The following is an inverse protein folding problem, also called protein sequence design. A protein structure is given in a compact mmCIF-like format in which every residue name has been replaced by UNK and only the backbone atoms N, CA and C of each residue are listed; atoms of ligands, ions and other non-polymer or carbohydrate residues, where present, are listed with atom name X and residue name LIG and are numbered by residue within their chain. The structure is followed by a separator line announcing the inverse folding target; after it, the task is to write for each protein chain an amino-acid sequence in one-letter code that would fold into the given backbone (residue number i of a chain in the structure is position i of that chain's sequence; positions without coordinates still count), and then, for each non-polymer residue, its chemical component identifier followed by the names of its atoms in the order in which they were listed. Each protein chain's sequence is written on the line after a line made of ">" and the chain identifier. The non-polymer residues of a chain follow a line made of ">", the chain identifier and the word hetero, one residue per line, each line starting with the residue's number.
data_IF_577031387223
#
_entry.id   IF_577031387223
#
_cell.length_a   1.000
_cell.length_b   1.000
_cell.length_c   1.000
_cell.angle_alpha   90.00
_cell.angle_beta   90.00
_cell.angle_gamma   90.00
#
_symmetry.space_group_name_H-M   'P 1'
#
loop_
_entity.id
_entity.type
_entity.pdbx_description
1 polymer ?
#
# COMPACT_ATOMS: atom_id res chain seq x y z
N UNK A 1 -34.95 5.50 0.39
CA UNK A 1 -33.87 5.28 0.77
C UNK A 1 -33.58 6.14 1.80
N UNK A 2 -33.37 5.82 2.75
CA UNK A 2 -32.87 7.01 3.58
C UNK A 2 -31.03 6.97 3.22
N UNK A 3 -30.78 8.30 2.88
CA UNK A 3 -29.36 8.30 2.61
C UNK A 3 -28.56 8.10 3.67
N UNK A 4 -27.60 7.41 4.04
CA UNK A 4 -26.52 7.22 4.98
C UNK A 4 -25.34 8.50 4.45
N UNK A 5 -26.04 9.53 5.64
CA UNK A 5 -24.98 10.62 6.01
C UNK A 5 -23.99 10.10 6.87
N UNK A 6 -22.60 10.36 7.09
CA UNK A 6 -22.07 9.90 8.32
C UNK A 6 -22.35 11.52 8.77
N UNK A 7 -22.06 11.54 10.37
CA UNK A 7 -22.25 12.82 11.06
C UNK A 7 -20.89 13.72 10.59
N UNK A 8 -21.21 14.89 10.15
CA UNK A 8 -20.33 15.60 10.41
C UNK A 8 -19.51 15.83 11.60
N UNK A 9 -18.08 15.77 11.54
CA UNK A 9 -16.84 15.65 12.66
C UNK A 9 -16.45 17.57 12.49
N UNK A 10 -16.68 18.14 13.38
CA UNK A 10 -16.16 19.53 13.02
C UNK A 10 -14.68 19.63 13.60
N UNK A 11 -13.96 18.88 13.87
CA UNK A 11 -12.31 18.33 13.97
C UNK A 11 -11.85 18.43 12.91
N UNK A 12 -12.62 17.35 11.69
CA UNK A 12 -11.70 16.61 10.74
C UNK A 12 -11.74 17.72 9.60
N UNK A 13 -10.23 17.06 9.41
CA UNK A 13 -9.93 18.07 8.36
C UNK A 13 -9.20 19.60 8.97
N UNK A 14 -9.24 19.75 9.94
CA UNK A 14 -8.28 21.51 10.36
C UNK A 14 -7.01 21.53 10.82
N UNK A 15 -6.33 20.14 10.30
CA UNK A 15 -4.63 20.48 9.92
C UNK A 15 -4.24 20.64 8.35
N UNK A 16 -5.36 19.94 7.70
CA UNK A 16 -4.97 19.18 6.24
C UNK A 16 -4.41 20.76 5.02
N UNK A 17 -5.07 21.60 5.42
CA UNK A 17 -4.36 23.02 5.04
C UNK A 17 -2.81 23.09 5.44
N UNK A 18 -2.80 22.94 6.71
CA UNK A 18 -1.20 22.81 7.26
C UNK A 18 -0.30 22.44 6.72
N UNK A 19 -0.71 21.01 6.58
CA UNK A 19 0.54 19.98 6.35
C UNK A 19 0.54 19.96 4.77
N UNK A 20 -0.74 20.20 4.36
CA UNK A 20 -0.24 20.42 2.20
C UNK A 20 0.81 21.62 2.57
N UNK A 21 0.74 22.85 3.14
CA UNK A 21 1.78 24.06 3.14
C UNK A 21 2.91 23.59 3.48
N UNK A 22 2.91 23.12 5.05
CA UNK A 22 4.41 22.03 4.91
C UNK A 22 5.44 21.61 4.30
N UNK A 23 3.96 20.55 3.61
CA UNK A 23 5.04 19.96 2.46
C UNK A 23 5.52 20.14 1.31
N UNK A 24 4.47 21.28 0.59
CA UNK A 24 5.03 21.79 -0.29
C UNK A 24 6.26 22.84 -0.37
N UNK A 25 6.62 23.58 1.12
CA UNK A 25 7.39 24.16 1.37
C UNK A 25 9.02 23.40 1.62
N UNK A 26 8.67 22.14 2.11
CA UNK A 26 9.70 21.03 2.46
C UNK A 26 10.54 20.85 0.71
N UNK A 27 9.07 20.15 0.05
CA UNK A 27 9.50 20.17 -1.51
C UNK A 27 10.42 21.23 -2.30
N UNK A 28 9.71 22.44 -1.86
CA UNK A 28 10.70 23.45 -2.56
C UNK A 28 12.13 23.52 -1.85
N UNK A 29 12.21 23.50 -0.84
CA UNK A 29 13.67 23.33 0.16
C UNK A 29 14.41 22.28 -0.86
N UNK A 30 13.54 21.10 -0.53
CA UNK A 30 15.10 20.09 -1.55
C UNK A 30 15.37 20.02 -2.48
N UNK A 31 14.12 20.40 -3.76
CA UNK A 31 14.38 20.68 -4.93
C UNK A 31 15.20 22.21 -5.34
N UNK A 32 14.69 23.08 -4.83
CA UNK A 32 15.55 23.99 -4.77
C UNK A 32 17.00 24.53 -4.39
N UNK A 33 17.60 23.26 -4.31
CA UNK A 33 19.00 23.32 -3.59
C UNK A 33 19.63 23.64 -5.47
N UNK A 34 21.04 24.76 -4.84
CA UNK A 34 21.76 25.04 -6.19
C UNK A 34 22.37 24.28 -6.58
N UNK A 35 22.33 23.02 -6.13
CA UNK A 35 23.07 21.70 -6.99
C UNK A 35 22.27 21.14 -7.93
N UNK A 36 21.06 21.72 -7.71
CA UNK A 36 19.64 20.77 -8.68
C UNK A 36 19.15 22.39 -10.21
N UNK A 37 19.69 23.26 -9.22
CA UNK A 37 19.37 24.57 -10.54
C UNK A 37 19.98 24.47 -11.32
N UNK A 38 18.81 24.31 -12.45
CA UNK A 38 19.81 24.14 -14.09
C UNK A 38 20.43 25.96 -14.24
N UNK A 39 21.48 26.27 -13.88
CA UNK A 39 22.40 27.38 -14.17
C UNK A 39 22.96 26.52 -15.74
N UNK A 40 24.07 27.38 -16.12
CA UNK A 40 24.45 27.65 -17.05
C UNK A 40 26.03 26.85 -17.32
N UNK A 41 26.27 25.61 -16.39
CA UNK A 41 26.83 24.63 -16.22
C UNK A 41 27.11 24.25 -17.41
N UNK A 42 28.68 23.87 -17.38
CA UNK A 42 29.75 23.45 -18.87
C UNK A 42 29.39 21.89 -18.63
N UNK A 43 28.79 21.56 -19.80
CA UNK A 43 28.14 19.98 -20.19
C UNK A 43 29.47 18.80 -19.80
N UNK A 44 29.50 17.85 -19.36
CA UNK A 44 30.30 17.33 -18.79
C UNK A 44 31.35 17.28 -19.83
N UNK A 45 32.22 17.05 -19.61
CA UNK A 45 33.19 16.74 -20.70
C UNK A 45 34.43 15.39 -20.29
N UNK A 46 34.18 14.23 -20.90
CA UNK A 46 35.49 13.21 -20.28
C UNK A 46 36.91 13.91 -20.15
N UNK A 47 37.17 13.79 -18.78
CA UNK A 47 39.01 14.20 -18.74
C UNK A 47 39.41 13.21 -18.96
N UNK A 48 40.62 13.27 -19.66
CA UNK A 48 41.67 12.13 -19.70
C UNK A 48 42.08 11.30 -18.30
N UNK A 49 41.26 10.14 -18.52
CA UNK A 49 41.87 9.23 -17.53
C UNK A 49 43.16 9.14 -16.58
N UNK A 50 43.76 9.65 -15.52
CA UNK A 50 45.20 9.22 -15.26
C UNK A 50 45.22 7.72 -15.36
N UNK A 51 46.58 7.47 -15.54
CA UNK A 51 46.97 6.10 -15.29
C UNK A 51 46.96 5.78 -13.68
N UNK A 52 45.90 4.99 -13.61
CA UNK A 52 45.89 4.15 -12.10
C UNK A 52 47.31 3.86 -11.52
N UNK A 53 47.88 4.59 -11.01
CA UNK A 53 49.47 4.06 -10.03
C UNK A 53 48.83 3.37 -8.68
N UNK A 54 49.46 1.99 -9.03
CA UNK A 54 49.20 1.28 -7.87
C UNK A 54 50.27 1.84 -6.85
N UNK A 55 50.09 1.19 -5.64
CA UNK A 55 51.24 1.56 -5.10
C UNK A 55 52.10 0.19 -4.75
N UNK A 56 53.11 0.51 -4.09
CA UNK A 56 54.52 -0.61 -4.90
C UNK A 56 54.31 -1.41 -3.62
N UNK A 57 53.55 -1.89 -2.22
CA UNK A 57 52.48 -2.23 -1.42
C UNK A 57 51.82 -3.45 -2.43
N UNK A 58 50.75 -2.78 -3.37
CA UNK A 58 49.79 -3.52 -3.98
C UNK A 58 50.08 -4.78 -4.04
N UNK A 59 51.40 -5.47 -4.80
CA UNK A 59 51.82 -7.16 -4.42
C UNK A 59 52.44 -7.57 -3.85
N UNK A 60 52.53 -6.71 -2.65
CA UNK A 60 53.36 -7.48 -1.61
C UNK A 60 52.51 -8.12 -0.68
N UNK A 61 52.39 -9.52 -0.63
CA UNK A 61 51.90 -10.40 0.46
C UNK A 61 51.45 -9.45 1.68
N UNK A 62 50.06 -9.66 2.08
CA UNK A 62 49.34 -9.00 2.78
C UNK A 62 49.81 -9.79 4.00
N UNK A 63 50.71 -9.11 4.82
CA UNK A 63 51.79 -9.77 6.25
C UNK A 63 50.62 -10.39 6.54
N UNK A 64 50.26 -12.20 7.18
CA UNK A 64 49.11 -12.47 7.78
C UNK A 64 49.05 -12.14 8.75
N UNK A 65 47.37 -11.71 8.70
CA UNK A 65 47.46 -10.76 10.26
C UNK A 65 47.97 -11.58 11.57
N UNK A 66 48.88 -10.83 12.23
CA UNK A 66 49.25 -11.42 13.55
C UNK A 66 47.68 -11.27 14.34
N UNK A 67 47.13 -12.06 14.59
CA UNK A 67 46.25 -12.69 14.64
C UNK A 67 45.63 -11.87 16.03
N UNK A 68 45.19 -10.58 15.61
CA UNK A 68 44.64 -9.78 16.25
C UNK A 68 43.62 -8.95 15.99
N UNK A 69 42.63 -9.65 15.57
CA UNK A 69 41.47 -9.10 15.62
C UNK A 69 40.21 -9.88 15.80
N UNK A 70 40.56 -10.38 17.25
CA UNK A 70 38.97 -10.55 18.21
C UNK A 70 39.60 -11.45 19.33
N UNK A 71 40.65 -11.09 19.95
CA UNK A 71 40.57 -11.00 21.41
C UNK A 71 40.22 -9.64 22.23
N UNK A 72 39.38 -9.71 23.23
CA UNK A 72 38.74 -8.82 23.49
C UNK A 72 40.14 -7.47 24.23
N UNK A 73 40.27 -6.84 23.27
CA UNK A 73 41.27 -5.58 24.07
C UNK A 73 40.21 -4.09 23.83
N UNK A 74 39.54 -3.76 24.57
CA UNK A 74 39.32 -2.91 25.24
C UNK A 74 39.67 -1.39 23.95
N UNK A 75 38.96 -1.25 22.80
CA UNK A 75 38.91 0.10 22.37
C UNK A 75 38.28 1.41 23.21
N UNK A 76 39.38 2.37 23.13
CA UNK A 76 39.03 3.12 24.45
C UNK A 76 37.80 4.05 23.63
N UNK A 77 37.06 4.31 24.46
CA UNK A 77 35.01 4.62 24.70
C UNK A 77 34.87 5.43 23.04
N UNK A 78 34.17 5.07 22.39
CA UNK A 78 33.81 6.48 21.66
C UNK A 78 32.91 7.32 21.88
N UNK A 79 33.60 8.23 21.78
CA UNK A 79 32.96 9.92 22.20
C UNK A 79 31.55 9.48 21.98
N UNK A 80 30.52 10.27 23.02
CA UNK A 80 29.46 9.95 23.06
C UNK A 80 28.76 11.13 22.35
N UNK A 81 28.11 10.71 21.02
CA UNK A 81 27.45 11.72 20.48
C UNK A 81 26.16 12.24 21.05
N UNK A 82 26.29 13.76 21.29
CA UNK A 82 25.37 14.29 22.39
C UNK A 82 23.59 14.08 21.17
N UNK A 83 22.98 13.53 21.89
CA UNK A 83 21.43 13.79 21.41
C UNK A 83 20.87 14.49 21.24
N UNK A 84 20.84 15.58 20.21
CA UNK A 84 20.13 16.72 20.35
C UNK A 84 18.69 16.71 20.34
N UNK A 85 17.74 16.63 21.30
CA UNK A 85 16.80 16.98 21.25
C UNK A 85 15.66 16.61 21.16
N UNK A 86 15.25 15.42 21.58
CA UNK A 86 13.98 14.64 21.56
C UNK A 86 13.00 15.93 21.92
N UNK A 87 12.33 16.82 21.51
CA UNK A 87 10.77 17.32 21.78
C UNK A 87 10.19 16.14 22.26
N UNK A 88 9.11 15.95 23.57
CA UNK A 88 8.42 14.93 23.83
C UNK A 88 7.62 16.15 24.16
N UNK A 89 5.97 15.86 23.29
CA UNK A 89 5.07 16.41 23.22
C UNK A 89 4.38 16.14 24.75
N UNK A 90 3.99 16.46 25.66
CA UNK A 90 3.30 16.58 27.00
C UNK A 90 1.79 15.87 26.19
N UNK A 91 1.85 14.51 26.77
CA UNK A 91 -0.03 14.21 26.80
C UNK A 91 -0.50 14.78 27.35
N UNK A 92 -1.72 15.39 26.65
CA UNK A 92 -3.21 16.23 27.15
C UNK A 92 -3.66 15.02 27.96
N UNK A 93 -3.47 15.43 29.47
CA UNK A 93 -4.10 14.51 30.62
C UNK A 93 -5.54 14.84 30.87
N UNK A 94 -5.93 14.52 30.04
CA UNK A 94 -7.93 14.80 29.74
C UNK A 94 -8.15 13.90 31.12
N UNK A 95 -8.65 14.37 32.15
CA UNK A 95 -9.46 13.61 33.41
C UNK A 95 -10.59 12.80 32.70
N UNK A 96 -10.12 11.37 32.78
CA UNK A 96 -11.17 10.21 32.69
C UNK A 96 -12.27 10.23 33.42
N UNK A 97 -13.46 10.96 33.45
CA UNK A 97 -14.65 10.93 33.87
C UNK A 97 -14.93 9.41 33.64
N UNK A 98 -15.08 8.56 34.67
CA UNK A 98 -15.65 7.48 35.10
C UNK A 98 -17.14 7.68 35.04
N UNK A 99 -17.29 6.50 33.68
CA UNK A 99 -18.72 6.71 33.67
C UNK A 99 -19.06 5.55 34.20
N UNK A 100 -19.92 5.22 35.66
CA UNK A 100 -20.46 4.17 36.15
C UNK A 100 -21.32 3.12 35.09
N UNK A 101 -20.85 2.20 35.17
CA UNK A 101 -21.57 0.99 34.29
C UNK A 101 -23.23 0.89 34.61
N UNK A 102 -23.86 1.51 33.94
CA UNK A 102 -25.61 1.69 33.37
C UNK A 102 -25.73 0.46 33.13
N UNK A 103 -26.54 0.19 34.05
CA UNK A 103 -27.33 -1.49 33.69
C UNK A 103 -27.78 -2.28 32.46
N UNK A 104 -27.47 -3.90 32.33
CA UNK A 104 -27.55 -4.21 31.46
C UNK A 104 -28.41 -3.97 30.53
N UNK A 105 -28.31 -3.70 29.09
CA UNK A 105 -29.24 -3.26 27.85
C UNK A 105 -29.83 -4.79 27.32
N UNK A 106 -30.77 -5.11 27.28
CA UNK A 106 -31.44 -6.12 26.63
C UNK A 106 -30.90 -6.94 25.65
N UNK A 107 -29.86 -7.79 25.64
CA UNK A 107 -29.46 -8.68 24.14
C UNK A 107 -30.31 -8.69 23.17
N UNK A 108 -30.46 -7.78 22.17
CA UNK A 108 -31.20 -7.86 20.93
C UNK A 108 -30.44 -8.87 20.18
N UNK A 109 -31.18 -10.02 20.00
CA UNK A 109 -30.25 -11.04 18.84
C UNK A 109 -30.38 -10.14 17.10
N UNK A 110 -29.35 -9.11 16.80
CA UNK A 110 -29.61 -9.01 15.90
C UNK A 110 -29.13 -9.73 14.86
N UNK A 111 -29.89 -10.65 13.98
CA UNK A 111 -29.15 -11.03 12.71
C UNK A 111 -28.08 -10.62 11.86
N UNK A 112 -27.22 -11.06 11.35
CA UNK A 112 -26.05 -10.63 11.09
C UNK A 112 -25.78 -10.27 9.40
N UNK A 113 -26.39 -9.04 9.36
CA UNK A 113 -26.84 -8.95 8.24
C UNK A 113 -26.45 -8.68 7.22
N UNK A 114 -26.91 -9.93 6.12
CA UNK A 114 -26.37 -10.12 4.87
C UNK A 114 -25.36 -9.21 4.24
N UNK A 115 -24.20 -9.08 4.34
CA UNK A 115 -22.83 -8.46 3.58
C UNK A 115 -23.06 -8.34 2.20
N UNK A 116 -22.96 -7.83 1.38
CA UNK A 116 -23.06 -7.82 -0.24
C UNK A 116 -21.64 -9.02 -0.44
N UNK A 117 -21.66 -9.72 -1.25
CA UNK A 117 -20.57 -10.52 -2.00
C UNK A 117 -19.00 -9.44 -2.27
N UNK A 118 -19.20 -8.64 -2.79
CA UNK A 118 -18.04 -7.15 -2.79
C UNK A 118 -17.29 -7.30 -1.76
N UNK A 119 -18.12 -6.88 -0.77
CA UNK A 119 -17.64 -6.53 0.52
C UNK A 119 -17.01 -7.19 1.18
N UNK A 120 -17.49 -9.13 1.51
CA UNK A 120 -16.65 -10.02 2.04
C UNK A 120 -15.49 -9.96 0.97
N UNK A 121 -15.57 -10.03 -0.59
CA UNK A 121 -14.32 -10.17 -0.97
C UNK A 121 -13.54 -9.47 -0.86
N UNK A 122 -13.44 -8.11 -0.64
CA UNK A 122 -12.44 -6.65 -0.09
C UNK A 122 -12.12 -7.46 1.17
N UNK A 123 -12.77 -7.80 1.78
CA UNK A 123 -12.65 -7.95 3.43
C UNK A 123 -11.58 -9.16 3.79
N UNK A 124 -11.66 -9.97 2.20
CA UNK A 124 -10.77 -11.65 1.94
C UNK A 124 -9.69 -10.57 1.96
N UNK A 125 -9.47 -10.22 0.54
CA UNK A 125 -8.39 -9.63 -0.07
C UNK A 125 -7.32 -8.78 1.20
N UNK A 126 -8.21 -7.58 1.66
CA UNK A 126 -7.64 -7.11 2.53
C UNK A 126 -6.89 -7.98 3.98
N UNK A 127 -7.82 -9.17 4.53
CA UNK A 127 -7.24 -9.83 5.39
C UNK A 127 -6.33 -10.70 4.93
N UNK A 128 -6.03 -11.05 3.85
CA UNK A 128 -5.23 -11.74 3.13
C UNK A 128 -3.70 -11.23 2.84
N UNK A 129 -3.46 -9.63 2.47
CA UNK A 129 -2.73 -8.66 1.94
C UNK A 129 -2.12 -8.37 3.48
N UNK A 130 -2.90 -8.50 4.45
CA UNK A 130 -2.16 -8.19 6.36
C UNK A 130 -1.69 -9.26 6.59
N UNK A 131 -2.24 -10.37 6.49
CA UNK A 131 -1.77 -11.38 6.89
C UNK A 131 -0.06 -11.67 5.79
N UNK A 132 -0.05 -11.68 4.51
CA UNK A 132 1.43 -11.33 4.63
C UNK A 132 2.47 -10.97 4.63
N UNK A 133 1.59 -9.81 4.87
CA UNK A 133 2.61 -8.56 5.54
C UNK A 133 3.22 -8.81 6.77
N UNK A 134 2.41 -9.33 7.75
CA UNK A 134 2.75 -9.50 9.22
C UNK A 134 3.57 -11.11 9.07
N UNK A 135 3.36 -11.97 7.73
CA UNK A 135 4.23 -12.90 7.89
C UNK A 135 5.79 -12.57 7.39
N UNK A 136 5.47 -11.95 6.58
CA UNK A 136 6.84 -11.15 5.83
C UNK A 136 7.81 -10.16 6.74
N UNK A 137 6.81 -9.93 7.83
CA UNK A 137 7.64 -8.58 9.21
C UNK A 137 8.10 -9.95 10.03
N UNK A 138 7.81 -11.25 10.35
CA UNK A 138 7.84 -11.71 10.95
C UNK A 138 8.96 -12.80 10.73
N UNK A 139 9.09 -12.80 9.58
CA UNK A 139 10.22 -13.62 8.80
C UNK A 139 11.61 -12.70 8.87
N UNK A 140 11.28 -11.69 8.64
CA UNK A 140 12.68 -10.58 8.41
C UNK A 140 13.00 -10.42 9.88
N UNK A 141 11.96 -10.61 10.92
CA UNK A 141 12.28 -10.58 12.43
C UNK A 141 13.07 -11.41 12.66
N UNK A 142 12.62 -12.83 12.16
CA UNK A 142 13.24 -13.90 12.60
C UNK A 142 14.84 -14.18 11.56
N UNK A 143 15.52 -13.39 10.94
CA UNK A 143 16.16 -13.33 10.10
C UNK A 143 17.32 -12.19 10.69
N UNK A 144 16.52 -11.52 11.38
CA UNK A 144 17.50 -10.18 12.32
C UNK A 144 17.81 -10.81 13.82
N UNK A 145 17.31 -11.82 14.16
CA UNK A 145 17.37 -12.64 15.24
C UNK A 145 18.22 -13.86 14.98
N UNK A 146 18.35 -14.09 14.21
CA UNK A 146 19.42 -15.63 13.94
C UNK A 146 20.44 -15.22 14.64
N UNK A 147 20.79 -16.62 15.37
CA UNK A 147 22.40 -16.34 15.99
C UNK A 147 23.65 -16.27 14.75
N UNK A 148 24.71 -15.48 15.26
CA UNK A 148 25.72 -15.31 13.98
C UNK A 148 25.95 -16.78 13.88
N UNK A 149 25.75 -16.85 12.04
CA UNK A 149 26.29 -18.26 12.00
C UNK A 149 27.72 -18.24 12.08
N UNK A 150 27.91 -19.82 12.39
CA UNK A 150 28.90 -19.93 13.13
C UNK A 150 29.42 -20.05 11.52
N UNK A 151 30.65 -19.25 11.08
CA UNK A 151 31.24 -19.45 9.76
C UNK A 151 32.47 -20.40 10.00
N UNK A 152 31.73 -21.66 9.26
CA UNK A 152 32.54 -22.86 9.33
C UNK A 152 33.51 -22.59 8.15
N UNK A 153 34.85 -22.51 8.12
CA UNK A 153 35.64 -21.81 7.31
C UNK A 153 35.79 -22.71 5.96
N UNK A 154 35.30 -23.33 5.00
CA UNK A 154 35.39 -24.03 4.36
C UNK A 154 36.67 -24.53 3.90
N UNK A 155 36.94 -25.12 2.67
CA UNK A 155 38.55 -25.32 2.45
C UNK A 155 38.12 -25.04 0.69
N UNK A 156 39.04 -24.58 -0.08
CA UNK A 156 38.65 -24.48 -1.24
C UNK A 156 38.29 -25.27 -2.21
N UNK A 157 38.40 -26.75 -1.94
CA UNK A 157 37.90 -27.60 -2.74
C UNK A 157 36.33 -27.75 -1.94
N UNK A 158 35.83 -27.39 -0.89
CA UNK A 158 34.63 -27.35 -0.56
C UNK A 158 33.62 -26.05 -0.62
N UNK A 159 34.34 -25.03 -1.08
CA UNK A 159 33.79 -23.67 -1.69
C UNK A 159 33.34 -24.13 -3.01
N UNK A 160 34.41 -25.24 -3.80
CA UNK A 160 34.17 -25.28 -5.39
C UNK A 160 32.86 -26.54 -5.36
N UNK A 161 33.06 -27.77 -4.42
CA UNK A 161 31.64 -27.84 -4.03
C UNK A 161 30.62 -27.69 -4.31
N UNK A 162 30.47 -26.47 -3.30
CA UNK A 162 29.02 -26.00 -2.69
C UNK A 162 28.64 -25.06 -4.32
N UNK A 163 29.48 -24.42 -4.65
CA UNK A 163 29.33 -23.82 -6.11
C UNK A 163 28.57 -24.39 -7.47
N UNK A 164 28.88 -25.73 -7.40
CA UNK A 164 28.58 -26.36 -8.28
C UNK A 164 26.88 -26.86 -7.64
N UNK A 165 26.93 -26.85 -6.79
CA UNK A 165 25.08 -27.48 -6.14
C UNK A 165 24.44 -26.57 -6.18
N UNK A 166 24.98 -24.75 -5.62
CA UNK A 166 24.26 -23.62 -6.22
C UNK A 166 24.10 -23.26 -7.34
N UNK A 167 25.02 -23.75 -8.49
CA UNK A 167 24.74 -23.45 -9.99
C UNK A 167 23.68 -24.16 -10.46
N UNK A 168 23.45 -25.41 -9.89
CA UNK A 168 22.18 -26.15 -10.17
C UNK A 168 20.97 -25.72 -9.84
N UNK A 169 20.91 -25.18 -8.55
CA UNK A 169 19.76 -24.82 -8.01
C UNK A 169 19.55 -23.48 -8.57
N UNK A 170 20.29 -22.85 -8.98
CA UNK A 170 20.60 -21.28 -9.38
C UNK A 170 19.77 -21.50 -10.70
N UNK A 171 20.55 -22.22 -11.64
CA UNK A 171 20.07 -22.84 -13.20
C UNK A 171 18.52 -23.35 -13.22
N UNK A 172 17.71 -23.83 -12.41
CA UNK A 172 16.72 -24.47 -11.85
C UNK A 172 15.91 -23.28 -11.86
N UNK A 173 15.93 -22.44 -10.65
CA UNK A 173 15.34 -21.40 -9.99
C UNK A 173 15.13 -20.21 -11.24
N UNK A 174 15.97 -20.22 -12.35
CA UNK A 174 16.08 -19.19 -13.45
C UNK A 174 15.12 -20.20 -14.54
N UNK A 175 15.23 -21.23 -14.73
CA UNK A 175 14.26 -21.79 -15.83
C UNK A 175 12.75 -21.39 -15.16
N UNK A 176 12.97 -21.66 -14.09
CA UNK A 176 11.26 -21.51 -13.36
C UNK A 176 10.70 -20.15 -13.20
N UNK A 177 11.72 -18.96 -13.21
CA UNK A 177 11.10 -17.82 -13.52
C UNK A 177 11.28 -17.25 -15.03
N UNK A 178 11.84 -17.72 -15.64
CA UNK A 178 11.85 -17.75 -17.32
C UNK A 178 10.36 -18.18 -17.52
N UNK A 179 9.73 -19.23 -17.12
CA UNK A 179 8.54 -20.41 -17.32
C UNK A 179 7.66 -19.13 -16.93
N UNK A 180 7.56 -18.25 -15.81
CA UNK A 180 6.72 -17.59 -15.30
C UNK A 180 6.64 -16.42 -16.33
N UNK A 181 7.84 -15.85 -16.51
CA UNK A 181 7.65 -15.08 -17.02
C UNK A 181 6.73 -15.44 -19.17
N UNK A 182 7.21 -16.12 -19.55
CA UNK A 182 6.87 -16.75 -20.70
C UNK A 182 5.37 -16.90 -20.40
N UNK A 183 4.68 -17.16 -19.41
CA UNK A 183 2.85 -17.66 -19.40
C UNK A 183 2.74 -16.23 -18.69
N UNK A 184 3.71 -15.20 -18.14
CA UNK A 184 2.79 -13.78 -17.85
C UNK A 184 2.71 -13.08 -19.86
N UNK A 185 3.42 -13.33 -20.46
CA UNK A 185 3.76 -12.43 -21.51
C UNK A 185 2.77 -13.18 -22.42
N UNK A 186 2.60 -14.63 -22.52
CA UNK A 186 1.36 -15.12 -22.97
C UNK A 186 0.04 -14.21 -22.55
N UNK A 187 0.09 -14.17 -21.55
CA UNK A 187 -1.61 -13.61 -21.11
C UNK A 187 -1.43 -12.60 -21.17
N UNK A 188 -0.08 -11.37 -21.21
CA UNK A 188 -0.19 -10.13 -21.50
C UNK A 188 -0.65 -10.54 -23.06
N UNK A 189 0.20 -11.11 -24.02
CA UNK A 189 -0.10 -11.33 -25.01
C UNK A 189 -1.69 -11.53 -25.87
N UNK A 190 -2.26 -12.05 -25.01
CA UNK A 190 -4.06 -12.24 -25.64
C UNK A 190 -4.85 -10.91 -25.60
N UNK A 191 -4.93 -10.48 -26.38
CA UNK A 191 -5.67 -9.34 -26.95
C UNK A 191 -6.87 -9.92 -26.35
N UNK A 192 -7.42 -8.44 -25.04
CA UNK A 192 -8.45 -8.23 -24.59
C UNK A 192 -9.77 -8.33 -25.09
N UNK A 193 -10.31 -9.43 -25.36
CA UNK A 193 -11.26 -9.21 -26.20
C UNK A 193 -12.60 -7.85 -25.91
N UNK A 194 -12.66 -7.47 -26.94
CA UNK A 194 -13.74 -6.22 -26.78
C UNK A 194 -14.97 -6.49 -26.29
N UNK A 195 -15.31 -6.02 -25.00
CA UNK A 195 -16.73 -6.90 -24.28
C UNK A 195 -18.09 -5.98 -25.59
N UNK A 196 -18.45 -7.04 -26.15
CA UNK A 196 -19.55 -6.52 -27.63
C UNK A 196 -21.11 -6.92 -26.56
N UNK A 197 -21.54 -7.13 -25.29
CA UNK A 197 -22.84 -7.51 -24.98
C UNK A 197 -23.34 -6.19 -24.44
N UNK A 198 -24.82 -5.77 -24.38
CA UNK A 198 -25.25 -5.10 -23.93
C UNK A 198 -24.63 -4.08 -22.92
N UNK A 199 -24.50 -2.79 -23.21
CA UNK A 199 -23.89 -2.37 -22.28
C UNK A 199 -24.80 -0.83 -21.95
N UNK A 200 -25.12 -0.25 -20.30
CA UNK A 200 -25.52 1.71 -20.24
C UNK A 200 -24.49 1.96 -20.07
N UNK A 201 -24.31 3.28 -20.53
CA UNK A 201 -23.68 4.56 -20.80
C UNK A 201 -24.16 5.73 -19.82
N UNK A 202 -23.40 6.34 -18.34
CA UNK A 202 -24.30 7.11 -18.43
C UNK A 202 -23.01 8.58 -17.92
N UNK A 203 -23.77 9.40 -18.94
CA UNK A 203 -23.04 10.83 -19.36
C UNK A 203 -23.63 11.94 -18.21
N UNK A 204 -22.42 12.13 -17.86
CA UNK A 204 -22.82 13.77 -16.98
C UNK A 204 -21.82 14.49 -17.02
N UNK A 205 -21.86 15.56 -17.85
CA UNK A 205 -21.02 17.42 -17.71
C UNK A 205 -21.88 18.00 -17.50
N UNK A 206 -21.12 18.92 -16.74
CA UNK A 206 -21.72 20.29 -16.34
C UNK A 206 -22.12 21.10 -17.01
N UNK A 207 -22.35 21.27 -18.16
CA UNK A 207 -22.63 22.29 -19.53
C UNK A 207 -23.81 21.39 -20.39
N UNK A 208 -23.29 19.95 -20.53
CA UNK A 208 -25.11 19.12 -21.27
C UNK A 208 -25.74 18.15 -20.32
N UNK A 209 -26.87 17.86 -21.06
CA UNK A 209 -27.84 17.57 -19.70
C UNK A 209 -27.37 15.59 -19.35
N UNK A 210 -27.49 15.40 -18.52
CA UNK A 210 -27.58 13.95 -18.17
C UNK A 210 -28.05 13.17 -19.31
N UNK A 211 -27.21 12.11 -19.71
CA UNK A 211 -27.84 11.11 -20.98
C UNK A 211 -27.16 9.74 -20.38
N UNK A 212 -27.99 9.38 -20.55
CA UNK A 212 -28.07 7.43 -20.22
C UNK A 212 -28.02 7.04 -21.63
N UNK A 213 -26.96 6.20 -22.62
CA UNK A 213 -26.78 5.43 -23.93
C UNK A 213 -26.87 4.12 -23.66
N UNK A 214 -28.09 2.91 -24.09
CA UNK A 214 -27.50 1.84 -24.61
C UNK A 214 -27.35 1.46 -25.23
N UNK A 215 -25.86 0.29 -25.29
CA UNK A 215 -24.77 0.38 -26.43
C UNK A 215 -25.34 -1.40 -26.74
N UNK A 216 -25.73 -1.91 -27.94
CA UNK A 216 -25.85 -3.10 -28.40
C UNK A 216 -26.84 -3.71 -27.48
N UNK A 217 -28.10 -3.07 -27.12
CA UNK A 217 -29.26 -3.72 -26.65
C UNK A 217 -30.12 -3.48 -27.60
N UNK A 218 -30.95 -4.84 -28.06
CA UNK A 218 -31.88 -5.21 -28.72
C UNK A 218 -33.13 -4.76 -28.52
N UNK A 219 -33.38 -4.17 -27.23
CA UNK A 219 -34.76 -3.56 -26.48
C UNK A 219 -34.54 -3.08 -25.13
N UNK A 220 -34.77 -1.76 -25.15
CA UNK A 220 -34.84 -0.90 -23.88
C UNK A 220 -35.58 -1.51 -22.69
N UNK A 221 -35.09 -1.45 -21.37
CA UNK A 221 -35.69 -1.39 -20.66
C UNK A 221 -37.55 -1.45 -20.29
N UNK A 222 -38.48 -2.67 -19.91
CA UNK A 222 -39.48 -1.79 -20.16
C UNK A 222 -40.22 -0.67 -19.05
N UNK A 223 -39.63 -0.26 -18.19
CA UNK A 223 -39.30 0.52 -17.21
C UNK A 223 -39.99 2.56 -18.08
N UNK A 224 -39.27 1.90 -19.36
CA UNK A 224 -39.23 3.19 -19.83
C UNK A 224 -40.30 3.33 -21.35
N UNK A 225 -40.68 2.21 -21.17
CA UNK A 225 -42.38 2.35 -22.19
C UNK A 225 -43.86 2.34 -21.56
N UNK A 226 -43.96 2.60 -20.07
CA UNK A 226 -44.52 2.71 -18.97
C UNK A 226 -45.26 4.11 -19.39
N UNK A 227 -46.63 4.15 -19.87
CA UNK A 227 -47.61 5.06 -19.75
C UNK A 227 -47.08 6.11 -18.37
N UNK A 228 -48.14 7.52 -18.62
CA UNK A 228 -47.79 8.15 -17.70
C UNK A 228 -48.81 7.23 -16.78
N UNK A 229 -48.08 7.56 -15.10
CA UNK A 229 -48.94 6.78 -14.38
C UNK A 229 -50.02 7.70 -14.07
N UNK A 230 -51.16 6.76 -14.05
CA UNK A 230 -52.30 7.21 -13.59
C UNK A 230 -52.68 8.12 -12.26
N UNK A 231 -53.45 8.92 -12.48
CA UNK A 231 -53.56 10.03 -11.46
C UNK A 231 -54.04 8.97 -10.46
N UNK A 232 -53.85 9.16 -8.94
CA UNK A 232 -53.94 8.68 -7.78
C UNK A 232 -55.31 9.81 -7.40
N UNK A 233 -56.12 8.86 -7.74
CA UNK A 233 -57.79 9.10 -7.44
C UNK A 233 -57.72 9.06 -5.45
N UNK A 234 -57.90 10.36 -4.74
CA UNK A 234 -58.12 10.21 -3.44
C UNK A 234 -59.52 9.30 -3.25
N UNK A 235 -59.48 8.36 -2.26
CA UNK A 235 -60.74 7.48 -1.95
C UNK A 235 -61.85 8.50 -2.04
N UNK A 236 -62.85 8.25 -2.52
CA UNK A 236 -64.18 9.28 -1.96
C UNK A 236 -64.54 8.67 -0.60
N UNK A 237 -64.31 8.97 0.15
CA UNK A 237 -64.57 8.70 1.94
C UNK A 237 -66.11 9.09 1.47
N UNK A 238 -67.06 9.00 1.50
CA UNK A 238 -68.42 9.35 1.26
C UNK A 238 -69.18 7.44 1.76
N UNK A 239 -68.87 7.13 2.40
CA UNK A 239 -69.60 6.35 3.31
C UNK A 239 -69.34 6.22 4.73
N UNK A 240 -69.07 6.83 5.48
CA UNK A 240 -69.26 6.80 7.04
C UNK A 240 -70.88 7.59 7.53
N UNK A 241 -72.18 6.74 7.33
CA UNK A 241 -73.30 6.83 8.22
C UNK A 241 -73.69 5.80 8.25
N UNK A 242 -74.44 4.81 8.60
CA UNK A 242 -75.84 3.92 8.54
C UNK A 242 -75.20 2.62 8.96
N UNK A 243 -74.92 1.83 10.48
CA UNK A 243 -75.03 1.04 10.61
C UNK A 243 -74.80 1.13 12.63
N UNK A 244 -75.74 1.81 12.91
CA UNK A 244 -76.92 1.08 13.77
C UNK A 244 -76.56 0.21 14.96
N UNK A 245 -76.30 1.60 15.72
CA UNK A 245 -76.91 1.15 17.43
C UNK A 245 -78.11 1.80 18.08
#
# INVERSE_FOLDING_TARGET
>A
MAKYELPGRSSRGSRINKLIGEAAEADEAFWGNEVWAEGEDEDYSTEAEEEDIVDSDFDEDEAPDEEVHDADEERPAKRARATRSSFKEPAPQRPRRMVEPSAPRPVVELEPMGVRSSTIHKRVLSHELQQRYTEEARKAARDKNQAPKIVVRMTQAQLLAEAVRTEVDNTQSLNRLERLEEEKRADDMVPKAKYTGPAVRYYSSLRAPKLITFLNAETFPDVLRQGPPEPRRRPDISETDSVAA
#
